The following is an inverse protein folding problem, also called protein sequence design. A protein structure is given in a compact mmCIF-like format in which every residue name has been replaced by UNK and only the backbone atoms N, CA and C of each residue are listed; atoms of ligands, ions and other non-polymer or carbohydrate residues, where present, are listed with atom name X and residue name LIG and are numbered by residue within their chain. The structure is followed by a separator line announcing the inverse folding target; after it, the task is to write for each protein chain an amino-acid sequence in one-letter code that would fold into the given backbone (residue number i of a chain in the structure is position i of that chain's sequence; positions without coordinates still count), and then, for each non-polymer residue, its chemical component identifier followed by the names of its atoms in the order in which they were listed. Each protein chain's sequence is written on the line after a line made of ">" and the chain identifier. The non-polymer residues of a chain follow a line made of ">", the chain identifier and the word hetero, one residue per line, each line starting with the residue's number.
data_IF_846191005671
#
_entry.id   IF_846191005671
#
_cell.length_a   1.000
_cell.length_b   1.000
_cell.length_c   1.000
_cell.angle_alpha   90.00
_cell.angle_beta   90.00
_cell.angle_gamma   90.00
#
_symmetry.space_group_name_H-M   'P 1'
#
loop_
_entity.id
_entity.type
_entity.pdbx_description
1 polymer ?
#
# COMPACT_ATOMS: atom_id res chain seq x y z
N UNK A 1 8.69 28.56 -18.75
CA UNK A 1 8.14 27.33 -18.84
C UNK A 1 7.34 27.24 -17.30
N UNK A 2 5.80 27.16 -17.60
CA UNK A 2 5.06 27.40 -16.32
C UNK A 2 5.20 25.86 -15.47
N UNK A 3 5.52 26.07 -13.99
CA UNK A 3 5.78 24.82 -13.30
C UNK A 3 4.69 23.85 -13.69
N UNK A 4 5.38 22.65 -12.95
CA UNK A 4 4.23 21.86 -13.18
C UNK A 4 3.13 21.88 -11.76
N UNK A 5 1.66 21.08 -12.32
CA UNK A 5 1.00 21.08 -11.04
C UNK A 5 1.69 20.29 -10.13
N UNK A 6 1.21 20.44 -8.79
CA UNK A 6 1.64 19.85 -7.80
C UNK A 6 1.36 18.54 -7.95
N UNK A 7 0.72 18.09 -8.37
CA UNK A 7 0.07 16.18 -8.41
C UNK A 7 0.92 15.61 -9.04
N UNK A 8 1.45 16.32 -10.55
CA UNK A 8 1.95 15.69 -11.08
C UNK A 8 3.86 15.39 -10.27
N UNK A 9 4.05 15.96 -9.23
CA UNK A 9 5.12 15.55 -8.54
C UNK A 9 5.24 14.66 -7.71
N UNK A 10 3.84 14.61 -7.39
CA UNK A 10 3.10 13.57 -6.16
C UNK A 10 3.15 12.24 -6.67
N UNK A 11 2.74 12.83 -8.03
CA UNK A 11 2.24 11.27 -9.05
C UNK A 11 3.97 10.49 -9.43
N UNK A 12 4.83 11.43 -9.70
CA UNK A 12 6.18 10.79 -10.16
C UNK A 12 6.66 10.18 -8.48
N UNK A 13 6.48 10.95 -7.69
CA UNK A 13 7.12 9.99 -6.41
C UNK A 13 6.28 8.83 -5.69
N UNK A 14 4.62 8.80 -6.19
CA UNK A 14 4.26 7.91 -6.52
C UNK A 14 4.77 6.33 -6.99
N UNK A 15 5.20 6.51 -8.50
CA UNK A 15 5.72 5.87 -9.29
C UNK A 15 7.54 5.74 -8.60
N UNK A 16 8.16 6.34 -8.16
CA UNK A 16 9.13 6.17 -7.62
C UNK A 16 9.58 5.48 -6.68
N UNK A 17 8.46 5.09 -5.88
CA UNK A 17 8.33 4.58 -4.16
C UNK A 17 7.83 3.46 -4.95
N UNK A 18 6.64 2.97 -5.71
CA UNK A 18 6.67 1.62 -6.20
C UNK A 18 7.64 0.87 -6.99
N UNK A 19 8.69 1.71 -7.54
CA UNK A 19 9.59 1.06 -8.53
C UNK A 19 10.49 0.53 -7.15
N UNK A 20 10.86 1.31 -6.14
CA UNK A 20 11.51 1.19 -5.11
C UNK A 20 11.22 -0.37 -4.50
N UNK A 21 10.04 -0.12 -4.62
CA UNK A 21 9.10 -1.12 -3.32
C UNK A 21 9.55 -2.36 -3.87
N UNK A 22 9.10 -2.66 -5.35
CA UNK A 22 9.28 -4.12 -6.77
C UNK A 22 10.95 -4.39 -6.47
N UNK A 23 11.76 -3.51 -6.12
CA UNK A 23 13.03 -3.77 -6.14
C UNK A 23 13.32 -4.61 -5.30
N UNK A 24 12.95 -4.18 -3.89
CA UNK A 24 13.33 -4.82 -2.72
C UNK A 24 12.91 -6.23 -2.44
N UNK A 25 11.15 -5.85 -2.97
CA UNK A 25 10.44 -7.67 -3.28
C UNK A 25 11.12 -8.23 -4.18
N UNK A 26 12.04 -7.78 -4.96
CA UNK A 26 12.38 -8.92 -6.14
C UNK A 26 14.01 -9.53 -5.26
N UNK A 27 14.36 -9.03 -4.24
CA UNK A 27 15.27 -9.51 -3.41
C UNK A 27 15.57 -10.51 -2.00
N UNK A 28 15.30 -11.57 -3.12
CA UNK A 28 14.83 -12.76 -1.92
C UNK A 28 15.87 -13.13 -0.89
N UNK A 29 16.09 -12.88 0.47
CA UNK A 29 17.49 -13.28 1.21
C UNK A 29 17.91 -12.36 2.21
N UNK A 30 17.55 -11.00 1.88
CA UNK A 30 18.21 -9.76 2.80
C UNK A 30 16.78 -9.77 3.54
N UNK A 31 16.37 -9.75 4.92
CA UNK A 31 15.31 -9.85 6.25
C UNK A 31 14.89 -8.18 5.97
N UNK A 32 15.73 -7.47 5.71
CA UNK A 32 15.56 -5.88 5.76
C UNK A 32 14.62 -5.30 4.72
N UNK A 33 15.01 -6.12 3.22
CA UNK A 33 14.35 -5.89 2.12
C UNK A 33 12.67 -6.12 1.94
N UNK A 34 12.44 -6.80 3.06
CA UNK A 34 10.98 -7.13 2.93
C UNK A 34 9.92 -5.57 4.07
N UNK A 35 10.29 -5.41 5.09
CA UNK A 35 9.82 -4.14 5.56
C UNK A 35 10.47 -3.25 4.96
N UNK A 36 11.71 -2.84 3.95
CA UNK A 36 11.73 -1.82 3.38
C UNK A 36 10.57 -1.77 2.17
N UNK A 37 10.12 -2.63 1.69
CA UNK A 37 8.88 -3.23 0.39
C UNK A 37 7.87 -2.75 1.28
N UNK A 38 7.37 -2.85 2.67
CA UNK A 38 6.26 -2.54 3.37
C UNK A 38 6.25 -0.98 3.24
N UNK A 39 7.08 -0.21 3.88
CA UNK A 39 7.38 1.39 4.02
C UNK A 39 7.65 1.50 2.54
N UNK A 40 8.26 1.37 1.92
CA UNK A 40 7.88 1.72 -0.03
C UNK A 40 6.35 1.84 -0.50
N UNK A 41 6.03 0.59 -0.51
CA UNK A 41 4.41 0.55 -0.81
C UNK A 41 3.58 1.07 -0.38
N UNK A 42 3.73 1.34 1.20
CA UNK A 42 2.66 1.99 1.78
C UNK A 42 2.64 4.09 1.10
N UNK A 43 4.12 4.38 1.11
CA UNK A 43 4.11 5.85 0.60
C UNK A 43 3.92 6.09 -1.21
N UNK A 44 3.63 4.56 -1.94
CA UNK A 44 3.48 4.59 -2.68
C UNK A 44 2.00 4.86 -3.13
N UNK A 45 1.22 4.26 -2.55
CA UNK A 45 -0.19 4.17 -2.24
C UNK A 45 -0.60 5.35 -1.66
N UNK A 46 -0.11 6.09 -0.77
CA UNK A 46 -0.40 7.28 -0.25
C UNK A 46 -0.07 8.58 -1.13
N UNK A 47 0.59 8.90 -2.02
CA UNK A 47 0.95 9.40 -3.03
C UNK A 47 0.55 9.68 -4.45
N UNK A 48 -0.04 8.34 -4.34
CA UNK A 48 -1.15 7.67 -5.73
C UNK A 48 -2.57 8.57 -4.95
N UNK A 49 -2.69 8.10 -3.72
CA UNK A 49 -3.84 8.64 -3.60
C UNK A 49 -4.15 10.20 -2.93
N UNK A 50 -3.02 11.00 -2.87
CA UNK A 50 -2.78 12.57 -2.46
C UNK A 50 -3.33 12.88 -4.43
N UNK A 51 -2.27 12.52 -5.17
CA UNK A 51 -2.07 12.61 -6.33
C UNK A 51 -3.37 12.87 -6.88
N UNK A 52 -4.10 11.76 -7.14
CA UNK A 52 -4.99 11.80 -6.95
C UNK A 52 -6.73 12.60 -7.04
N UNK A 53 -6.51 12.66 -5.89
CA UNK A 53 -7.27 13.83 -4.84
C UNK A 53 -7.27 15.26 -5.78
N UNK A 54 -6.05 15.24 -5.45
CA UNK A 54 -5.49 16.92 -5.81
C UNK A 54 -5.45 17.44 -7.50
N UNK A 55 -5.25 16.08 -8.01
CA UNK A 55 -5.46 16.60 -9.35
C UNK A 55 -7.40 16.42 -9.36
N UNK A 56 -8.17 16.32 -8.84
CA UNK A 56 -9.70 16.44 -8.58
C UNK A 56 -9.85 17.44 -7.89
N UNK A 57 -9.00 18.13 -7.42
CA UNK A 57 -9.22 19.38 -6.74
C UNK A 57 -9.75 19.08 -5.30
N UNK A 58 -9.96 17.68 -4.85
CA UNK A 58 -10.24 17.48 -3.25
C UNK A 58 -9.34 17.86 -2.23
N UNK A 59 -9.89 17.64 -0.73
CA UNK A 59 -9.36 18.09 -0.04
C UNK A 59 -8.33 16.72 0.28
N UNK A 60 -7.34 17.46 1.04
CA UNK A 60 -6.36 16.06 1.26
C UNK A 60 -5.80 16.91 2.54
N UNK A 61 -6.15 17.22 3.24
CA UNK A 61 -6.12 17.89 5.10
C UNK A 61 -6.86 17.49 6.18
N UNK A 62 -6.49 17.04 7.00
CA UNK A 62 -7.36 17.02 8.79
C UNK A 62 -7.88 18.60 8.54
N UNK A 63 -9.17 18.43 8.89
CA UNK A 63 -10.06 19.36 9.63
C UNK A 63 -9.67 19.29 11.73
N UNK A 64 -9.93 20.17 11.98
CA UNK A 64 -10.65 20.64 13.64
C UNK A 64 -11.44 19.88 13.86
N UNK A 65 -11.93 19.19 14.62
CA UNK A 65 -13.06 18.76 15.14
C UNK A 65 -14.16 19.84 15.40
N UNK A 66 -13.73 20.67 16.15
CA UNK A 66 -14.26 21.95 16.82
C UNK A 66 -14.63 23.58 15.80
N UNK A 67 -13.71 23.48 14.64
CA UNK A 67 -14.12 24.47 13.73
C UNK A 67 -13.85 23.66 12.42
N UNK A 68 -14.74 23.86 11.52
CA UNK A 68 -15.14 23.10 9.90
C UNK A 68 -14.93 24.14 9.44
N UNK A 69 -13.66 25.35 9.90
CA UNK A 69 -13.08 26.12 9.14
C UNK A 69 -11.14 25.91 9.33
N UNK A 70 -11.11 25.35 10.30
CA UNK A 70 -9.47 25.09 10.44
C UNK A 70 -9.15 23.94 10.09
N UNK A 71 -7.67 23.55 9.74
CA UNK A 71 -7.17 22.42 9.33
C UNK A 71 -6.48 22.44 10.70
N UNK A 72 -6.04 21.19 10.63
CA UNK A 72 -4.91 20.32 11.59
C UNK A 72 -3.60 20.70 11.05
N UNK A 73 -2.22 21.04 12.24
CA UNK A 73 -0.88 21.77 12.04
C UNK A 73 -0.41 20.34 12.37
N UNK A 74 1.07 19.92 12.13
CA UNK A 74 2.12 19.54 12.43
C UNK A 74 2.72 20.34 13.04
N UNK A 75 3.97 20.32 14.05
CA UNK A 75 4.81 20.68 14.66
C UNK A 75 5.50 22.08 13.88
N UNK A 76 5.77 21.44 12.62
CA UNK A 76 6.43 22.70 11.52
C UNK A 76 5.09 23.46 11.23
N UNK A 77 4.04 23.72 11.48
CA UNK A 77 3.33 24.57 11.00
C UNK A 77 2.38 23.57 9.87
N UNK A 78 2.96 23.19 9.00
CA UNK A 78 2.65 22.52 8.07
C UNK A 78 0.79 22.23 8.26
N UNK A 79 -0.63 21.86 7.56
CA UNK A 79 -1.92 21.71 7.60
C UNK A 79 -0.91 20.36 7.32
N UNK A 80 -1.54 19.31 8.40
CA UNK A 80 -1.41 17.93 8.22
C UNK A 80 -2.27 17.27 7.37
N UNK A 81 -1.45 16.53 6.35
CA UNK A 81 -2.50 15.75 5.16
C UNK A 81 -2.97 14.54 5.40
N UNK A 82 -4.15 13.77 5.06
CA UNK A 82 -4.07 12.35 5.24
C UNK A 82 -3.51 11.29 5.38
N UNK A 83 -3.71 10.61 5.95
CA UNK A 83 -2.66 9.41 6.20
C UNK A 83 -3.61 8.29 5.20
N UNK A 84 -2.80 7.03 4.42
CA UNK A 84 -3.21 6.24 3.49
C UNK A 84 -4.64 6.00 4.05
N UNK A 85 -4.78 5.23 5.39
CA UNK A 85 -6.33 5.19 6.12
C UNK A 85 -7.08 5.67 5.84
N UNK A 86 -7.09 7.11 6.17
CA UNK A 86 -7.97 7.79 5.76
C UNK A 86 -8.51 7.96 4.53
N UNK A 87 -7.34 8.29 3.34
CA UNK A 87 -7.37 7.93 2.19
C UNK A 87 -8.56 6.51 1.95
N UNK A 88 -8.27 5.46 2.11
CA UNK A 88 -8.36 4.54 1.97
C UNK A 88 -10.40 4.68 2.14
N UNK A 89 -10.57 5.06 3.06
CA UNK A 89 -11.97 5.32 4.04
C UNK A 89 -12.93 5.98 2.89
N UNK A 90 -12.42 6.83 2.06
CA UNK A 90 -12.57 8.20 1.33
C UNK A 90 -13.09 7.52 -0.47
N UNK A 91 -11.50 6.88 -0.12
CA UNK A 91 -11.55 6.09 -2.02
C UNK A 91 -12.57 5.01 -2.55
N UNK A 92 -12.47 4.03 -1.81
CA UNK A 92 -12.99 2.64 -1.14
C UNK A 92 -14.03 2.25 -0.58
N UNK A 93 -14.96 0.89 -0.98
CA UNK A 93 -15.77 0.87 -0.09
C UNK A 93 -15.39 -0.24 1.06
N UNK A 94 -16.22 -0.24 2.48
CA UNK A 94 -15.40 -1.04 3.35
C UNK A 94 -15.20 -2.41 2.96
N UNK A 95 -15.98 -3.15 1.91
CA UNK A 95 -15.32 -4.45 1.74
C UNK A 95 -14.91 -4.75 0.24
N UNK A 96 -14.45 -3.62 -0.24
CA UNK A 96 -13.22 -3.64 -1.56
C UNK A 96 -11.93 -4.22 -1.06
N UNK A 97 -11.48 -5.73 -1.87
CA UNK A 97 -10.67 -6.02 -1.94
C UNK A 97 -8.82 -5.65 -2.06
N UNK A 98 -9.44 -4.71 -2.92
CA UNK A 98 -8.29 -3.37 -2.58
C UNK A 98 -7.65 -2.95 -1.47
N UNK A 99 -8.81 -2.23 -0.85
CA UNK A 99 -8.84 -1.88 0.62
C UNK A 99 -8.14 -2.51 1.33
N UNK A 100 -8.81 -3.67 1.68
CA UNK A 100 -8.58 -5.18 2.48
C UNK A 100 -7.14 -5.11 1.85
N UNK A 101 -6.77 -5.42 1.10
CA UNK A 101 -5.10 -5.73 1.24
C UNK A 101 -4.20 -4.44 1.33
N UNK A 102 -4.60 -3.63 1.01
CA UNK A 102 -3.88 -2.48 1.69
C UNK A 102 -3.74 -2.15 3.05
N UNK A 103 -4.73 -2.34 3.77
CA UNK A 103 -5.08 -2.24 5.62
C UNK A 103 -4.85 -3.38 6.12
N UNK A 104 -4.34 -4.46 5.38
CA UNK A 104 -3.78 -5.48 5.69
C UNK A 104 -1.87 -4.81 5.62
N UNK A 105 -1.63 -4.11 4.88
CA UNK A 105 0.16 -3.81 4.92
C UNK A 105 -0.05 -2.81 5.73
N UNK A 106 -1.00 -1.84 6.12
CA UNK A 106 -1.03 -0.84 6.75
C UNK A 106 -0.80 -1.67 8.86
N UNK A 107 -1.41 -2.37 8.81
CA UNK A 107 -1.12 -3.22 10.11
C UNK A 107 0.07 -3.89 10.55
N UNK A 108 -0.02 -4.37 9.25
CA UNK A 108 1.61 -4.91 8.95
C UNK A 108 3.13 -4.45 9.72
N UNK A 109 2.68 -3.01 9.27
CA UNK A 109 3.91 -2.43 8.78
C UNK A 109 4.25 -2.29 10.56
N UNK A 110 3.60 -1.67 11.52
CA UNK A 110 3.46 -1.36 12.86
C UNK A 110 4.21 -3.49 13.85
N UNK A 111 3.92 -4.81 13.30
CA UNK A 111 4.33 -5.86 13.34
C UNK A 111 5.70 -6.34 13.20
N UNK A 112 6.40 -5.73 11.50
CA UNK A 112 7.17 -6.04 11.27
C UNK A 112 8.73 -4.95 11.81
N UNK A 113 8.28 -3.70 12.50
CA UNK A 113 8.98 -3.40 13.17
C UNK A 113 9.41 -4.27 14.97
N UNK A 114 8.79 -4.72 15.13
CA UNK A 114 8.87 -5.74 16.64
C UNK A 114 9.79 -6.85 16.72
N UNK A 115 8.55 -7.90 15.20
CA UNK A 115 9.03 -9.38 14.86
C UNK A 115 9.23 -9.70 13.82
N UNK A 116 10.33 -9.14 13.10
CA UNK A 116 10.58 -10.38 11.87
C UNK A 116 10.61 -11.32 12.14
N UNK A 117 9.95 -12.11 11.44
CA UNK A 117 10.19 -13.76 10.92
C UNK A 117 9.98 -14.06 9.55
N UNK A 118 11.07 -15.00 9.33
CA UNK A 118 11.19 -15.32 7.50
C UNK A 118 9.53 -15.99 7.49
N UNK A 119 9.32 -16.89 7.99
CA UNK A 119 7.82 -17.18 7.73
C UNK A 119 6.54 -16.23 7.62
N UNK A 120 6.64 -14.76 7.91
CA UNK A 120 6.01 -13.65 7.59
C UNK A 120 6.28 -13.21 6.28
N UNK A 121 7.62 -13.21 5.46
CA UNK A 121 7.55 -13.21 4.09
C UNK A 121 6.80 -14.02 3.19
N UNK A 122 7.12 -15.75 3.31
CA UNK A 122 6.18 -16.83 2.71
C UNK A 122 5.04 -16.66 2.61
N UNK A 123 4.34 -16.28 3.98
CA UNK A 123 2.76 -16.37 4.69
C UNK A 123 2.28 -14.97 3.89
N UNK A 124 2.83 -14.24 3.02
CA UNK A 124 2.78 -13.01 2.83
C UNK A 124 2.92 -12.31 1.03
N UNK A 125 3.80 -13.43 0.69
CA UNK A 125 3.74 -13.38 -0.65
C UNK A 125 2.65 -12.81 -1.67
N UNK A 126 1.75 -13.55 -1.02
CA UNK A 126 0.34 -13.57 -2.50
C UNK A 126 -0.35 -11.99 -2.08
N UNK A 127 -0.45 -11.66 -0.86
CA UNK A 127 -1.03 -10.48 -0.52
C UNK A 127 0.10 -9.17 -1.23
N UNK A 128 1.78 -9.67 -1.21
CA UNK A 128 2.73 -8.36 -1.63
C UNK A 128 2.11 -8.01 -3.37
N UNK A 129 2.03 -9.51 -3.89
CA UNK A 129 2.08 -9.65 -5.18
C UNK A 129 0.70 -8.79 -5.54
N UNK A 130 -0.37 -9.11 -4.84
CA UNK A 130 -1.33 -8.63 -4.94
C UNK A 130 -1.36 -6.98 -4.95
N UNK A 131 -0.49 -6.59 -4.00
CA UNK A 131 -0.98 -5.00 -3.57
C UNK A 131 -0.16 -4.35 -5.19
N UNK A 132 0.81 -4.99 -5.42
CA UNK A 132 1.38 -4.46 -6.50
C UNK A 132 1.24 -4.47 -7.88
N UNK A 133 0.01 -5.00 -8.45
CA UNK A 133 -0.83 -5.77 -9.26
C UNK A 133 -2.21 -4.54 -9.22
N UNK A 134 -2.73 -4.25 -7.91
CA UNK A 134 -3.44 -3.47 -7.94
C UNK A 134 -3.08 -2.01 -7.96
N UNK A 135 -1.58 -1.85 -7.41
CA UNK A 135 -1.32 -0.73 -7.32
C UNK A 135 -0.84 -0.01 -8.91
N UNK A 136 -0.57 -1.04 -9.84
CA UNK A 136 -0.43 -0.61 -11.32
C UNK A 136 -1.53 -0.21 -11.61
N UNK A 137 -3.12 -1.09 -11.48
CA UNK A 137 -4.02 -1.10 -12.17
C UNK A 137 -4.71 0.19 -11.44
N UNK A 138 -4.42 0.68 -10.26
CA UNK A 138 -5.23 2.09 -9.99
C UNK A 138 -4.71 3.23 -10.48
N UNK A 139 -3.53 3.14 -10.59
CA UNK A 139 -2.65 4.18 -11.26
C UNK A 139 -2.95 4.31 -12.87
N UNK A 140 -2.88 3.36 -13.73
CA UNK A 140 -3.31 3.06 -15.02
C UNK A 140 -5.14 4.06 -15.09
N UNK A 141 -5.59 3.15 -14.07
CA UNK A 141 -7.06 3.29 -13.93
C UNK A 141 -7.20 5.12 -14.04
N UNK A 142 -6.47 6.08 -12.89
CA UNK A 142 -6.48 7.07 -12.73
C UNK A 142 -5.95 7.49 -13.36
N UNK A 143 -4.89 7.67 -13.90
CA UNK A 143 -3.87 8.35 -14.48
C UNK A 143 -3.90 8.28 -16.10
N UNK A 144 -4.38 6.98 -16.42
CA UNK A 144 -4.20 6.59 -17.77
C UNK A 144 -2.69 6.05 -18.14
N UNK A 145 -2.80 5.23 -19.15
CA UNK A 145 -1.95 4.12 -19.90
C UNK A 145 -0.32 4.71 -19.94
N UNK A 146 -0.26 6.24 -19.89
CA UNK A 146 0.92 6.74 -19.90
C UNK A 146 2.06 6.76 -18.60
N UNK A 147 1.07 6.69 -17.37
CA UNK A 147 1.37 6.86 -16.09
C UNK A 147 2.03 5.31 -15.87
N UNK A 148 1.59 4.31 -16.32
CA UNK A 148 1.83 3.07 -16.40
C UNK A 148 3.85 2.97 -15.46
N UNK A 149 3.82 1.71 -14.63
CA UNK A 149 5.09 1.69 -13.82
C UNK A 149 6.03 0.77 -15.60
N UNK A 150 5.19 -0.12 -15.63
CA UNK A 150 5.73 -1.11 -17.15
C UNK A 150 6.20 -0.14 -18.25
N UNK A 151 5.40 1.15 -18.51
CA UNK A 151 6.40 1.83 -19.44
C UNK A 151 7.85 2.32 -19.55
N UNK A 152 8.21 2.32 -17.87
CA UNK A 152 9.11 2.91 -17.42
C UNK A 152 10.69 1.99 -17.05
N UNK A 153 9.73 0.95 -16.83
CA UNK A 153 10.74 -0.46 -16.06
C UNK A 153 11.03 -1.57 -17.04
N UNK A 154 10.61 -1.90 -18.39
CA UNK A 154 10.45 -2.46 -18.94
C UNK A 154 10.53 -3.98 -18.31
N UNK A 155 9.94 -4.25 -16.95
CA UNK A 155 9.08 -5.40 -16.32
C UNK A 155 8.13 -5.72 -16.94
N UNK A 156 8.39 -7.26 -17.57
CA UNK A 156 7.89 -8.54 -17.52
C UNK A 156 7.30 -8.82 -16.81
N UNK A 157 6.15 -8.53 -16.07
CA UNK A 157 5.49 -9.81 -15.17
C UNK A 157 5.17 -10.98 -15.91
N UNK A 158 5.78 -11.89 -15.86
CA UNK A 158 6.28 -13.48 -16.22
C UNK A 158 5.45 -13.76 -17.48
N UNK A 159 6.12 -14.01 -18.42
CA UNK A 159 6.42 -14.69 -19.72
C UNK A 159 5.02 -15.20 -19.96
N UNK A 160 4.29 -14.79 -20.94
CA UNK A 160 2.31 -15.22 -20.93
C UNK A 160 2.42 -16.65 -21.45
N UNK A 161 3.60 -17.42 -21.44
CA UNK A 161 3.52 -18.97 -21.84
C UNK A 161 3.53 -19.70 -20.84
N UNK A 162 3.00 -19.62 -19.08
CA UNK A 162 2.96 -19.85 -18.22
C UNK A 162 1.53 -19.53 -17.65
N UNK A 163 0.26 -19.18 -18.38
CA UNK A 163 -0.62 -18.72 -17.35
C UNK A 163 -1.25 -20.05 -17.25
N UNK A 164 -0.91 -21.13 -16.37
CA UNK A 164 -1.98 -21.75 -15.69
C UNK A 164 -3.38 -21.08 -15.05
N UNK A 165 -4.36 -21.45 -15.70
CA UNK A 165 -5.89 -20.63 -15.26
C UNK A 165 -5.62 -21.26 -14.02
N UNK A 166 -6.03 -20.33 -13.00
CA UNK A 166 -6.10 -20.08 -11.05
C UNK A 166 -7.55 -20.42 -11.11
N UNK A 167 -8.55 -20.48 -12.29
CA UNK A 167 -9.78 -20.54 -11.86
C UNK A 167 -9.70 -21.97 -10.81
N UNK A 168 -9.12 -23.04 -11.18
CA UNK A 168 -8.72 -23.85 -9.71
C UNK A 168 -8.94 -23.96 -8.64
N UNK A 169 -8.01 -22.52 -8.11
CA UNK A 169 -7.08 -22.54 -6.90
C UNK A 169 -8.95 -21.95 -5.56
N UNK A 170 -10.16 -21.56 -5.83
CA UNK A 170 -10.76 -21.50 -5.52
C UNK A 170 -11.51 -22.97 -4.97
N UNK A 171 -11.21 -23.67 -4.37
CA UNK A 171 -11.40 -25.17 -4.29
C UNK A 171 -11.90 -24.36 -2.62
N UNK A 172 -13.65 -25.24 -2.14
CA UNK A 172 -14.00 -25.48 -1.00
C UNK A 172 -13.18 -25.99 0.00
N UNK A 173 -13.16 -25.09 0.82
CA UNK A 173 -12.24 -25.56 2.11
C UNK A 173 -11.81 -24.37 3.18
N UNK A 174 -13.06 -24.23 3.90
CA UNK A 174 -13.13 -23.31 4.93
C UNK A 174 -11.91 -23.23 5.40
N UNK A 175 -11.96 -21.77 5.86
CA UNK A 175 -10.76 -21.30 6.57
C UNK A 175 -10.97 -21.62 8.00
N UNK A 176 -10.50 -22.37 8.56
CA UNK A 176 -10.27 -23.39 10.30
C UNK A 176 -9.30 -21.91 10.46
N UNK A 177 -9.60 -20.53 11.07
CA UNK A 177 -8.87 -20.16 11.88
C UNK A 177 -9.44 -20.59 13.15
N UNK A 178 -8.26 -21.09 13.81
CA UNK A 178 -8.20 -21.84 15.42
C UNK A 178 -7.04 -20.44 16.09
N UNK A 179 -7.57 -19.90 16.55
CA UNK A 179 -6.73 -19.42 17.75
C UNK A 179 -5.18 -19.29 18.00
N UNK A 180 -5.00 -18.18 18.05
CA UNK A 180 -3.35 -18.03 18.76
C UNK A 180 -4.39 -17.68 20.22
N UNK A 181 -4.29 -18.30 21.04
CA UNK A 181 -4.47 -17.91 22.51
C UNK A 181 -3.62 -17.73 23.32
N UNK A 182 -3.51 -16.35 24.15
CA UNK A 182 -3.04 -15.54 24.81
C UNK A 182 -2.66 -16.58 26.10
N UNK A 183 -1.83 -17.49 26.20
CA UNK A 183 -1.42 -17.95 27.50
C UNK A 183 -0.76 -16.80 28.41
N UNK A 184 -1.10 -16.37 29.28
CA UNK A 184 -0.67 -15.64 30.55
C UNK A 184 0.21 -16.57 31.78
N UNK A 185 1.48 -16.89 31.82
CA UNK A 185 1.81 -17.55 32.93
C UNK A 185 2.04 -16.52 33.88
N UNK A 186 1.45 -16.53 34.83
CA UNK A 186 1.74 -16.05 36.53
C UNK A 186 2.97 -17.25 36.87
N UNK A 187 4.12 -16.93 37.38
CA UNK A 187 4.73 -17.53 38.57
C UNK A 187 5.09 -16.97 39.76
N UNK A 188 4.08 -17.28 40.87
CA UNK A 188 4.14 -16.69 42.23
C UNK A 188 5.01 -18.22 43.17
N UNK A 189 5.91 -17.82 43.72
CA UNK A 189 6.35 -18.54 44.25
C UNK A 189 8.04 -17.78 44.97
#
# INVERSE_FOLDING_TARGET
>A
MARPPAWKHTLEEARRQALVAIDFYNRPGDRRSFADFIVHIHLAWQNLMHADRMRRKVEIFYRENDKRRTFKRNPDDSKKTWDLSQCLKHEFKDNDPIRKNIEFFIGLRNHVEHRYQDSVLVATAAEAHACIINFESELVRRFGPGASLLTSTGLVLGNPEGVEDFSGVVGDGGLGFDRVTVDGDGDVA
#
